data_IF_096049659640
#
_entry.id   IF_096049659640
#
_cell.length_a   1.000
_cell.length_b   1.000
_cell.length_c   1.000
_cell.angle_alpha   90.00
_cell.angle_beta   90.00
_cell.angle_gamma   90.00
#
_symmetry.space_group_name_H-M   'P 1'
#
loop_
_entity.id
_entity.type
_entity.pdbx_description
1 polymer ?
#
# COMPACT_ATOMS: atom_id res chain seq x y z
N UNK A 1 -13.88 -1.23 -3.89
CA UNK A 1 -13.53 0.23 -3.92
C UNK A 1 -14.58 1.17 -4.15
N UNK A 2 -14.74 2.67 -4.06
CA UNK A 2 -15.07 3.75 -4.70
C UNK A 2 -13.97 3.91 -6.01
N UNK A 3 -14.54 3.70 -6.87
CA UNK A 3 -13.89 3.96 -8.13
C UNK A 3 -14.27 5.08 -8.72
N UNK A 4 -15.64 5.96 -8.07
CA UNK A 4 -15.96 7.41 -8.49
C UNK A 4 -14.97 8.40 -7.58
N UNK A 5 -14.11 7.95 -6.45
CA UNK A 5 -13.35 8.66 -5.54
C UNK A 5 -12.26 9.12 -6.58
N UNK A 6 -11.58 7.56 -7.08
CA UNK A 6 -10.23 7.55 -7.60
C UNK A 6 -10.56 8.47 -8.70
N UNK A 7 -11.47 8.74 -9.40
CA UNK A 7 -11.35 9.70 -10.60
C UNK A 7 -11.84 11.02 -9.89
N UNK A 8 -12.65 11.29 -8.86
CA UNK A 8 -12.35 12.07 -8.06
C UNK A 8 -10.72 13.30 -8.12
N UNK A 9 -10.37 12.16 -7.28
CA UNK A 9 -8.55 12.29 -6.58
C UNK A 9 -7.79 12.37 -8.31
N UNK A 10 -7.59 12.23 -9.25
CA UNK A 10 -7.15 12.20 -10.61
C UNK A 10 -7.62 13.36 -11.18
N UNK A 11 -8.73 13.89 -11.14
CA UNK A 11 -8.90 15.07 -11.48
C UNK A 11 -8.50 16.19 -10.53
N UNK A 12 -8.22 16.14 -9.11
CA UNK A 12 -7.72 17.05 -8.59
C UNK A 12 -6.74 17.32 -9.02
N UNK A 13 -5.55 16.47 -9.52
CA UNK A 13 -4.15 16.65 -9.55
C UNK A 13 -4.51 16.82 -11.15
N UNK A 14 -4.94 16.67 -12.41
CA UNK A 14 -4.89 17.25 -13.63
C UNK A 14 -5.10 18.89 -14.08
N UNK A 15 -4.34 18.51 -15.02
CA UNK A 15 -4.60 20.58 -15.32
C UNK A 15 -6.15 20.60 -15.58
N UNK A 16 -6.52 21.51 -15.37
CA UNK A 16 -7.91 22.27 -15.43
C UNK A 16 -8.58 22.32 -17.20
N UNK A 17 -7.75 22.78 -17.79
CA UNK A 17 -7.97 22.53 -19.40
C UNK A 17 -7.87 21.67 -20.10
N UNK A 18 -7.50 20.14 -19.60
CA UNK A 18 -7.40 18.99 -20.90
C UNK A 18 -9.12 18.46 -20.84
N UNK A 19 -9.03 17.80 -22.04
CA UNK A 19 -10.00 17.05 -22.66
C UNK A 19 -10.32 15.64 -21.57
N UNK A 20 -9.18 15.54 -21.23
CA UNK A 20 -9.16 14.22 -19.85
C UNK A 20 -9.96 14.57 -18.48
N UNK A 21 -9.54 15.91 -18.77
CA UNK A 21 -10.50 16.16 -16.87
C UNK A 21 -11.90 16.51 -17.74
N UNK A 22 -12.36 16.94 -18.08
CA UNK A 22 -13.71 17.14 -18.52
C UNK A 22 -14.49 15.76 -18.56
N UNK A 23 -13.78 14.74 -19.57
CA UNK A 23 -14.24 13.20 -19.55
C UNK A 23 -14.33 12.80 -18.05
N UNK A 24 -13.19 13.02 -17.24
CA UNK A 24 -12.98 12.10 -15.77
C UNK A 24 -14.41 12.96 -15.40
N UNK A 25 -14.20 14.26 -14.93
CA UNK A 25 -15.52 14.42 -14.29
C UNK A 25 -16.86 14.14 -14.67
N UNK A 26 -17.30 14.31 -15.78
CA UNK A 26 -18.58 13.21 -16.06
C UNK A 26 -18.51 11.94 -15.76
N UNK A 27 -17.50 11.37 -15.87
CA UNK A 27 -17.79 9.72 -15.63
C UNK A 27 -17.75 9.36 -13.80
N UNK A 28 -16.69 10.86 -13.46
CA UNK A 28 -17.25 10.57 -11.92
C UNK A 28 -18.33 10.70 -11.15
N UNK A 29 -19.37 11.43 -11.86
CA UNK A 29 -20.24 12.00 -10.99
C UNK A 29 -21.76 10.86 -11.52
N UNK A 30 -21.83 10.23 -12.98
CA UNK A 30 -22.28 8.81 -13.13
C UNK A 30 -22.33 7.84 -12.57
N UNK A 31 -20.39 7.53 -12.40
CA UNK A 31 -20.15 6.53 -11.74
C UNK A 31 -20.74 6.68 -9.84
N UNK A 32 -20.52 7.57 -9.30
CA UNK A 32 -21.08 8.45 -7.98
C UNK A 32 -21.95 7.59 -7.39
N UNK A 33 -22.91 8.29 -8.64
CA UNK A 33 -24.28 7.87 -8.68
C UNK A 33 -24.54 6.67 -8.84
N UNK A 34 -24.39 6.13 -9.93
CA UNK A 34 -24.30 4.33 -9.52
C UNK A 34 -24.06 3.84 -8.14
N UNK A 35 -22.60 4.26 -8.30
CA UNK A 35 -22.20 3.30 -6.78
C UNK A 35 -23.08 3.71 -5.27
N UNK A 36 -23.85 5.18 -5.19
CA UNK A 36 -24.34 5.25 -3.95
C UNK A 36 -25.91 4.95 -4.06
N UNK A 37 -26.45 3.61 -5.26
CA UNK A 37 -27.51 3.56 -5.65
C UNK A 37 -27.57 2.18 -5.20
N UNK A 38 -26.46 1.87 -5.40
CA UNK A 38 -26.24 -0.26 -5.61
C UNK A 38 -26.68 -0.69 -4.47
N UNK A 39 -26.68 0.18 -3.39
CA UNK A 39 -27.02 -0.69 -1.85
C UNK A 39 -28.49 -0.65 -1.40
N UNK A 40 -29.13 -0.02 -2.64
CA UNK A 40 -30.49 -0.42 -2.55
C UNK A 40 -31.17 -1.61 -3.37
N UNK A 41 -29.90 -2.23 -4.48
CA UNK A 41 -30.62 -3.15 -5.26
C UNK A 41 -29.74 -4.43 -4.55
N UNK A 42 -29.08 -4.35 -3.19
CA UNK A 42 -29.03 -6.05 -2.33
C UNK A 42 -29.41 -5.69 -0.97
N UNK A 43 -29.11 -7.04 -0.07
CA UNK A 43 -29.34 -6.92 0.80
C UNK A 43 -27.89 -6.74 1.83
N UNK A 44 -26.84 -6.76 1.37
CA UNK A 44 -25.72 -5.99 1.75
C UNK A 44 -24.87 -5.84 0.55
N UNK A 45 -24.05 -4.96 0.94
CA UNK A 45 -23.20 -4.28 0.37
C UNK A 45 -22.04 -3.86 1.38
N UNK A 46 -20.78 -4.60 0.20
CA UNK A 46 -19.45 -4.20 1.08
C UNK A 46 -18.48 -3.37 0.56
N UNK A 47 -17.55 -2.67 1.43
CA UNK A 47 -16.86 -1.58 0.37
C UNK A 47 -15.01 -2.20 1.33
N UNK A 48 -14.19 -2.12 0.52
CA UNK A 48 -13.11 -2.26 1.42
C UNK A 48 -12.00 -1.32 2.28
N UNK A 49 -13.03 -0.06 2.71
CA UNK A 49 -12.47 0.93 3.59
C UNK A 49 -13.32 1.72 4.06
N UNK A 50 -13.42 2.18 5.03
CA UNK A 50 -14.19 2.86 6.11
C UNK A 50 -14.14 4.45 4.83
N UNK A 51 -13.20 4.88 4.34
CA UNK A 51 -12.80 6.07 3.27
C UNK A 51 -13.58 6.27 2.00
N UNK A 52 -13.77 4.76 1.31
CA UNK A 52 -14.80 4.57 0.14
C UNK A 52 -16.47 4.85 0.93
N UNK A 53 -16.41 4.65 2.32
CA UNK A 53 -17.93 4.04 2.66
C UNK A 53 -18.07 5.07 3.14
N UNK A 54 -17.66 6.30 4.20
CA UNK A 54 -17.67 7.86 3.92
C UNK A 54 -17.97 8.06 2.91
N UNK A 55 -17.33 8.16 1.92
CA UNK A 55 -17.59 9.05 0.25
C UNK A 55 -18.74 8.48 -0.24
N UNK A 56 -19.10 7.41 0.02
CA UNK A 56 -20.09 6.69 -0.95
C UNK A 56 -21.62 6.62 0.39
N UNK A 57 -21.53 6.57 1.01
CA UNK A 57 -22.41 6.34 1.82
C UNK A 57 -22.60 7.16 3.39
N UNK A 58 -22.44 8.55 3.42
CA UNK A 58 -22.17 9.40 4.61
C UNK A 58 -23.20 9.03 5.71
N UNK A 59 -24.38 8.46 5.56
CA UNK A 59 -25.90 8.39 6.06
C UNK A 59 -25.11 6.94 7.07
N UNK A 60 -24.28 6.37 6.44
CA UNK A 60 -23.69 4.82 6.75
C UNK A 60 -25.41 3.88 7.20
N UNK A 61 -26.15 3.31 5.87
CA UNK A 61 -26.93 2.76 5.70
C UNK A 61 -26.36 1.36 6.46
N UNK A 62 -27.76 0.21 7.47
CA UNK A 62 -27.69 -0.41 7.88
C UNK A 62 -27.16 -2.25 7.34
N UNK A 63 -27.11 -1.80 5.37
CA UNK A 63 -26.86 -2.69 4.89
C UNK A 63 -25.50 -2.57 4.44
N UNK A 64 -24.65 -1.31 4.41
CA UNK A 64 -23.56 -1.34 3.54
C UNK A 64 -22.38 -1.61 5.31
N UNK A 65 -21.66 -2.45 4.64
CA UNK A 65 -20.24 -3.02 5.66
C UNK A 65 -19.34 -2.81 5.08
N UNK A 66 -18.22 -2.15 6.21
CA UNK A 66 -16.54 -2.28 5.43
C UNK A 66 -15.84 -3.38 5.92
N UNK A 67 -15.65 -4.46 4.99
CA UNK A 67 -14.81 -5.71 4.67
C UNK A 67 -13.60 -5.54 3.78
N UNK A 68 -12.48 -4.67 4.52
CA UNK A 68 -11.63 -4.58 3.91
C UNK A 68 -10.54 -5.54 4.09
N UNK A 69 -9.72 -5.26 2.68
CA UNK A 69 -8.93 -6.72 2.33
C UNK A 69 -8.02 -7.72 3.87
N UNK A 70 -7.91 -8.77 3.66
CA UNK A 70 -7.17 -9.34 4.76
C UNK A 70 -5.63 -9.79 3.89
N UNK A 71 -4.94 -10.29 4.83
CA UNK A 71 -3.49 -11.10 4.39
C UNK A 71 -3.38 -12.67 4.46
N UNK A 72 -3.12 -13.38 4.29
CA UNK A 72 -2.92 -14.55 4.61
C UNK A 72 -1.49 -14.88 5.20
N UNK A 73 -1.14 -14.45 6.56
CA UNK A 73 -0.14 -14.07 7.57
C UNK A 73 0.62 -15.89 7.89
N UNK A 74 -0.16 -17.00 7.18
CA UNK A 74 0.75 -18.27 6.95
C UNK A 74 1.30 -18.41 5.89
N UNK A 75 0.91 -17.80 5.15
CA UNK A 75 1.77 -17.80 3.53
C UNK A 75 3.17 -16.88 3.56
N UNK A 76 2.44 -16.16 4.15
CA UNK A 76 3.92 -14.70 4.53
C UNK A 76 4.76 -14.99 6.03
N UNK A 77 5.30 -15.76 6.11
CA UNK A 77 6.14 -16.22 7.35
C UNK A 77 6.82 -15.09 7.72
N UNK A 78 6.44 -14.80 8.80
CA UNK A 78 7.61 -13.92 9.71
C UNK A 78 8.83 -14.53 9.63
N UNK A 79 9.62 -13.54 9.29
CA UNK A 79 11.49 -13.64 8.95
C UNK A 79 11.99 -12.33 9.65
N UNK A 80 12.64 -12.44 11.05
CA UNK A 80 13.43 -11.38 11.52
C UNK A 80 14.98 -11.20 10.94
N UNK A 81 14.69 -9.94 10.35
CA UNK A 81 16.20 -9.31 9.45
C UNK A 81 16.67 -7.93 10.32
N UNK A 82 18.05 -8.45 9.88
CA UNK A 82 19.12 -7.51 10.70
C UNK A 82 19.29 -5.92 9.55
N UNK A 83 19.25 -4.61 9.89
CA UNK A 83 20.28 -3.84 8.99
C UNK A 83 21.90 -3.75 9.87
N UNK A 84 22.81 -3.22 9.16
CA UNK A 84 23.94 -2.45 9.09
C UNK A 84 24.24 -1.28 8.68
N UNK A 85 24.95 -0.24 9.63
CA UNK A 85 25.36 0.91 9.03
C UNK A 85 26.02 0.72 7.64
N UNK A 86 26.97 -0.38 7.84
CA UNK A 86 28.03 -0.31 6.58
C UNK A 86 27.69 -1.25 5.98
N UNK A 87 26.39 -1.80 5.91
CA UNK A 87 26.33 -2.67 4.47
C UNK A 87 25.46 -1.93 4.12
N UNK A 88 25.22 -2.91 2.79
CA UNK A 88 23.56 -2.93 1.81
C UNK A 88 22.10 -2.61 2.64
N UNK A 89 21.52 -1.84 2.48
CA UNK A 89 20.11 -1.84 2.96
C UNK A 89 19.27 -2.00 1.83
N UNK A 90 18.66 -2.86 1.60
CA UNK A 90 17.32 -3.32 0.33
C UNK A 90 16.15 -2.77 0.85
N UNK A 91 15.46 -1.78 0.19
CA UNK A 91 14.24 -1.42 0.30
C UNK A 91 13.69 -2.08 -0.97
N UNK A 92 12.24 -2.82 -0.39
CA UNK A 92 11.48 -3.38 -1.40
C UNK A 92 9.88 -3.07 -1.63
N UNK A 93 9.95 -3.10 -2.92
CA UNK A 93 8.79 -2.57 -3.25
C UNK A 93 7.72 -4.13 -4.31
N UNK A 94 6.79 -3.86 -3.82
CA UNK A 94 5.76 -4.89 -4.23
C UNK A 94 4.75 -4.72 -4.64
N UNK A 95 4.17 -5.17 -5.79
CA UNK A 95 3.18 -5.06 -6.68
C UNK A 95 2.80 -4.80 -8.34
N UNK A 96 1.69 -4.82 -8.73
CA UNK A 96 1.91 -5.07 -9.94
C UNK A 96 2.31 -3.69 -10.93
N UNK A 97 3.27 -3.70 -11.56
CA UNK A 97 3.48 -2.41 -11.84
C UNK A 97 2.57 -1.87 -13.62
N UNK A 98 1.91 -2.95 -13.83
CA UNK A 98 0.74 -2.23 -14.84
C UNK A 98 -0.46 -0.97 -14.00
N UNK A 99 -0.32 -1.22 -13.12
CA UNK A 99 -0.97 0.06 -12.31
C UNK A 99 0.22 0.88 -12.66
N UNK A 100 -1.01 2.53 -13.15
CA UNK A 100 -0.50 3.76 -13.23
C UNK A 100 -0.32 4.27 -11.94
N UNK A 101 -0.71 3.67 -10.34
CA UNK A 101 -0.04 4.24 -9.06
C UNK A 101 1.16 3.65 -8.83
N UNK A 102 1.07 2.28 -9.21
CA UNK A 102 2.44 1.86 -8.58
C UNK A 102 3.21 2.06 -9.29
N UNK A 103 3.28 2.07 -10.96
CA UNK A 103 4.89 2.66 -11.53
C UNK A 103 4.86 4.15 -11.11
N UNK A 104 3.64 4.79 -10.97
CA UNK A 104 4.14 6.45 -10.38
C UNK A 104 4.98 6.29 -9.17
N UNK A 105 4.50 5.67 -8.39
CA UNK A 105 5.33 5.60 -6.96
C UNK A 105 6.37 5.36 -7.35
N UNK A 106 7.04 3.84 -7.90
CA UNK A 106 8.09 3.34 -8.60
C UNK A 106 9.19 4.66 -8.85
N UNK A 107 8.41 5.00 -10.18
CA UNK A 107 9.61 5.89 -10.60
C UNK A 107 9.68 7.08 -9.94
N UNK A 108 8.78 7.62 -9.51
CA UNK A 108 8.90 9.28 -8.46
C UNK A 108 10.27 8.31 -7.67
N UNK A 109 10.52 7.27 -6.64
CA UNK A 109 11.18 6.78 -5.60
C UNK A 109 12.60 6.45 -6.60
N UNK A 110 12.74 6.09 -7.76
CA UNK A 110 14.29 5.86 -8.24
C UNK A 110 14.70 7.12 -8.81
N UNK A 111 13.75 8.24 -9.18
CA UNK A 111 14.53 9.26 -9.80
C UNK A 111 14.44 10.28 -8.53
N UNK A 112 13.69 9.99 -7.46
CA UNK A 112 14.43 11.53 -6.73
C UNK A 112 14.43 10.92 -5.40
N UNK A 113 14.46 9.92 -4.72
CA UNK A 113 14.57 9.42 -3.71
C UNK A 113 15.92 8.26 -3.56
N UNK A 114 15.88 7.53 -4.18
CA UNK A 114 16.92 6.47 -4.19
C UNK A 114 18.52 7.49 -4.20
N UNK A 115 18.57 8.01 -5.64
CA UNK A 115 19.94 8.91 -5.71
C UNK A 115 20.14 9.70 -4.67
N UNK A 116 19.09 9.94 -4.08
CA UNK A 116 19.24 10.91 -2.82
C UNK A 116 19.91 10.58 -1.82
N UNK A 117 19.20 9.18 -1.20
CA UNK A 117 19.30 8.12 0.27
C UNK A 117 21.11 7.71 -0.44
N UNK A 118 21.13 7.62 -1.94
CA UNK A 118 22.81 6.75 -2.17
C UNK A 118 23.64 7.93 -1.98
N UNK A 119 24.01 9.01 -1.76
CA UNK A 119 24.85 10.21 -0.99
C UNK A 119 25.13 10.27 0.56
N UNK A 120 24.13 9.43 1.39
CA UNK A 120 24.19 8.92 2.45
C UNK A 120 24.41 7.72 3.29
N UNK A 121 24.25 6.73 2.27
CA UNK A 121 24.37 5.29 2.40
C UNK A 121 24.81 4.50 1.32
N UNK A 122 24.38 3.37 1.39
CA UNK A 122 24.34 2.01 0.45
C UNK A 122 22.75 1.54 0.62
N UNK A 123 21.57 2.02 -0.28
CA UNK A 123 20.73 1.31 -0.98
C UNK A 123 20.53 1.16 -1.88
N UNK A 124 19.58 -0.30 -1.83
CA UNK A 124 19.41 -0.90 -3.09
C UNK A 124 17.80 -0.97 -3.23
N UNK A 125 17.23 -0.56 -4.43
CA UNK A 125 15.83 -0.59 -4.72
C UNK A 125 15.64 -1.79 -5.63
N UNK A 126 14.44 -2.64 -4.54
CA UNK A 126 14.34 -4.27 -5.23
C UNK A 126 12.44 -4.23 -5.45
N UNK A 127 12.52 -4.04 -6.76
CA UNK A 127 10.93 -3.93 -7.35
C UNK A 127 10.84 -5.24 -8.12
N UNK A 128 9.61 -6.03 -6.75
CA UNK A 128 9.01 -7.35 -7.22
C UNK A 128 7.55 -7.23 -7.95
N UNK A 129 7.28 -7.62 -8.63
CA UNK A 129 6.21 -7.85 -9.59
C UNK A 129 5.91 -7.70 -10.67
N UNK A 130 4.74 -8.20 -11.63
CA UNK A 130 4.71 -7.75 -12.56
C UNK A 130 5.05 -6.24 -13.60
N UNK A 131 5.44 -6.26 -14.63
CA UNK A 131 5.95 -5.09 -15.35
C UNK A 131 5.96 -5.35 -16.79
N UNK A 132 6.07 -4.53 -17.37
CA UNK A 132 6.35 -4.37 -19.10
C UNK A 132 7.69 -4.17 -18.92
N UNK A 133 8.34 -4.88 -20.57
CA UNK A 133 9.91 -5.10 -20.56
C UNK A 133 10.09 -3.52 -20.48
N UNK A 134 9.72 -2.85 -21.32
CA UNK A 134 9.99 -1.27 -21.82
C UNK A 134 10.05 -0.80 -19.56
N UNK A 135 9.13 -0.80 -19.22
CA UNK A 135 9.68 -0.46 -18.00
C UNK A 135 10.40 -1.06 -17.10
N UNK A 136 10.77 -2.39 -16.99
CA UNK A 136 11.83 -3.10 -16.53
C UNK A 136 12.93 -2.72 -16.95
N UNK A 137 13.31 -2.49 -18.21
CA UNK A 137 14.75 -2.02 -18.96
C UNK A 137 15.05 -1.01 -18.57
N UNK A 138 13.71 0.01 -18.63
CA UNK A 138 14.37 1.49 -17.51
C UNK A 138 14.89 1.71 -16.73
N UNK A 139 13.72 0.64 -15.74
CA UNK A 139 14.36 0.53 -14.33
C UNK A 139 15.29 0.32 -14.59
N UNK A 140 15.78 -1.29 -14.81
CA UNK A 140 17.24 -1.95 -14.51
C UNK A 140 18.54 -1.00 -15.26
N UNK A 141 18.16 -0.05 -15.85
CA UNK A 141 19.12 1.17 -16.09
C UNK A 141 19.40 1.79 -14.81
N UNK A 142 18.74 2.12 -13.88
CA UNK A 142 18.85 3.06 -12.95
C UNK A 142 19.83 2.81 -11.87
N UNK A 143 20.72 3.10 -11.64
CA UNK A 143 21.76 2.98 -10.64
C UNK A 143 21.15 2.33 -9.04
N UNK A 144 21.49 1.36 -8.70
CA UNK A 144 20.69 0.80 -7.54
C UNK A 144 19.37 -0.06 -7.40
N UNK A 145 18.53 0.07 -8.40
CA UNK A 145 18.02 -0.92 -8.76
C UNK A 145 17.66 -2.17 -9.27
N UNK A 146 16.90 -2.92 -8.55
CA UNK A 146 16.84 -4.13 -9.20
C UNK A 146 15.49 -4.91 -9.59
N UNK A 147 14.95 -5.46 -10.46
CA UNK A 147 13.85 -5.66 -11.09
C UNK A 147 13.50 -7.17 -10.89
N UNK A 148 12.38 -7.85 -9.98
CA UNK A 148 12.42 -9.43 -10.33
C UNK A 148 11.45 -9.77 -11.68
N UNK A 149 10.79 -9.02 -11.75
CA UNK A 149 9.16 -9.54 -12.86
C UNK A 149 8.33 -10.27 -11.82
N UNK A 150 7.49 -11.00 -12.59
CA UNK A 150 6.46 -11.35 -12.30
C UNK A 150 7.34 -13.41 -10.72
N UNK A 151 6.91 -13.05 -9.73
CA UNK A 151 7.81 -14.38 -9.13
C UNK A 151 6.23 -15.31 -8.30
N UNK A 152 6.71 -15.98 -8.60
CA UNK A 152 5.69 -17.35 -7.80
C UNK A 152 5.34 -17.42 -6.15
N UNK A 153 6.58 -16.76 -5.62
CA UNK A 153 6.35 -16.81 -4.13
C UNK A 153 7.30 -15.27 -3.54
N UNK A 154 6.42 -14.37 -3.29
CA UNK A 154 7.02 -12.57 -2.39
C UNK A 154 7.72 -12.90 -1.27
N UNK A 155 7.68 -14.46 -0.59
CA UNK A 155 8.35 -14.55 0.22
C UNK A 155 9.65 -14.93 0.03
N UNK A 156 10.17 -15.61 -1.09
CA UNK A 156 11.43 -15.96 -1.29
C UNK A 156 12.01 -14.98 -2.09
N UNK A 157 11.49 -14.04 -3.42
CA UNK A 157 11.16 -12.71 -3.69
C UNK A 157 11.64 -11.35 -2.51
N UNK A 158 11.32 -11.59 -1.71
CA UNK A 158 11.60 -10.19 -0.65
C UNK A 158 12.50 -10.76 0.53
N UNK A 159 13.28 -12.33 0.39
CA UNK A 159 14.09 -12.68 1.91
C UNK A 159 15.25 -11.83 2.01
N UNK A 160 15.88 -11.43 1.25
CA UNK A 160 16.97 -10.20 1.17
C UNK A 160 16.95 -8.82 1.63
N UNK A 161 15.43 -8.55 1.60
CA UNK A 161 15.27 -7.18 2.21
C UNK A 161 14.93 -6.97 3.20
N UNK A 162 15.02 -5.67 3.17
CA UNK A 162 15.66 -4.87 5.14
C UNK A 162 14.04 -4.30 5.15
N UNK A 163 13.59 -3.33 4.52
CA UNK A 163 12.69 -2.14 4.41
C UNK A 163 11.37 -2.28 3.43
N UNK A 164 10.21 -2.26 3.98
CA UNK A 164 9.07 -2.39 2.85
C UNK A 164 9.00 -0.79 2.35
N UNK A 165 8.85 -0.12 1.14
CA UNK A 165 8.67 0.85 0.90
C UNK A 165 7.23 1.03 -0.23
N UNK A 166 6.14 2.23 0.34
CA UNK A 166 5.06 2.03 -0.39
C UNK A 166 4.98 3.54 -0.48
N UNK A 167 5.62 4.59 -1.91
CA UNK A 167 5.45 5.64 -2.13
C UNK A 167 4.43 6.07 -3.13
N UNK A 168 2.90 5.17 -2.65
CA UNK A 168 2.31 5.53 -3.62
C UNK A 168 1.85 7.09 -3.16
N UNK A 169 1.09 7.82 -4.25
CA UNK A 169 0.95 8.85 -4.46
C UNK A 169 -0.26 9.48 -5.24
N UNK A 170 -0.65 8.70 -5.78
CA UNK A 170 -2.36 8.13 -6.53
C UNK A 170 -2.83 6.79 -5.62
N UNK A 171 -4.29 6.96 -5.73
CA UNK A 171 -4.98 5.57 -5.33
C UNK A 171 -5.58 6.38 -3.63
N UNK A 172 -6.78 5.14 -3.50
CA UNK A 172 -7.61 5.02 -2.43
C UNK A 172 -7.31 3.46 -1.96
N UNK A 173 -7.84 3.82 -0.91
CA UNK A 173 -8.33 2.59 -0.31
C UNK A 173 -7.32 1.61 0.20
N UNK A 174 -6.84 0.50 1.01
CA UNK A 174 -6.04 0.21 1.54
C UNK A 174 -4.72 -0.67 1.12
N UNK A 175 -3.34 -0.20 0.82
CA UNK A 175 -2.45 -0.88 0.07
C UNK A 175 -1.88 -2.32 0.84
N UNK A 176 -2.24 -3.04 0.07
CA UNK A 176 -2.30 -4.34 -0.09
C UNK A 176 -0.60 -4.59 0.38
N UNK A 177 -0.09 -4.30 -0.34
CA UNK A 177 2.18 -4.50 -0.23
C UNK A 177 2.28 -3.79 0.87
N UNK A 178 1.51 -3.07 1.70
CA UNK A 178 1.55 -2.51 2.92
C UNK A 178 1.54 -3.97 4.01
N UNK A 179 0.28 -4.71 4.24
CA UNK A 179 -0.06 -5.87 4.80
C UNK A 179 0.91 -6.87 4.58
N UNK A 180 1.27 -7.17 3.20
CA UNK A 180 2.20 -7.77 2.79
C UNK A 180 3.37 -7.60 3.66
N UNK A 181 4.42 -6.13 3.66
CA UNK A 181 5.46 -6.55 4.05
C UNK A 181 5.34 -6.40 5.85
N UNK A 182 4.04 -6.06 6.65
CA UNK A 182 4.26 -5.89 7.81
C UNK A 182 4.45 -7.88 8.40
N UNK A 183 3.93 -8.51 7.27
CA UNK A 183 3.34 -10.13 7.58
C UNK A 183 4.59 -10.49 7.22
N UNK A 184 5.54 -9.78 6.68
CA UNK A 184 7.22 -10.82 6.53
C UNK A 184 8.22 -10.22 7.23
N UNK A 185 7.65 -9.29 8.37
CA UNK A 185 8.55 -8.82 8.82
C UNK A 185 9.19 -7.77 8.45
N UNK A 186 8.51 -6.88 7.48
CA UNK A 186 9.64 -5.88 7.17
C UNK A 186 9.13 -4.86 7.83
N UNK A 187 9.83 -3.49 8.51
CA UNK A 187 9.15 -2.10 8.90
C UNK A 187 9.07 -2.14 7.44
N UNK A 188 7.87 -1.06 7.69
CA UNK A 188 7.06 -0.32 6.70
C UNK A 188 7.37 1.69 6.51
N UNK A 189 7.76 2.01 5.13
CA UNK A 189 7.80 3.09 4.88
C UNK A 189 6.99 3.73 4.15
N UNK A 190 5.76 4.24 4.51
CA UNK A 190 4.70 4.68 3.56
C UNK A 190 4.25 5.58 3.18
N UNK A 191 3.98 6.18 2.23
CA UNK A 191 3.55 8.02 2.09
C UNK A 191 2.34 7.93 2.56
N UNK A 192 1.73 9.81 2.83
CA UNK A 192 0.34 9.34 3.48
C UNK A 192 -0.72 8.52 2.64
N UNK A 193 -0.81 8.68 1.42
CA UNK A 193 -1.76 8.20 0.54
C UNK A 193 -2.08 6.69 0.73
N UNK A 194 -0.44 5.56 1.20
CA UNK A 194 -0.40 4.22 1.17
C UNK A 194 -0.70 4.01 2.49
N UNK A 195 -0.32 4.83 3.32
CA UNK A 195 -1.02 4.95 4.82
C UNK A 195 -2.68 4.87 5.33
N UNK A 196 -3.22 5.36 4.13
CA UNK A 196 -4.73 6.28 4.71
C UNK A 196 -5.26 4.65 4.90
N UNK A 197 -6.70 4.75 5.68
CA UNK A 197 -7.30 3.41 6.29
C UNK A 197 -6.63 2.21 6.66
N UNK A 198 -5.52 2.21 6.81
CA UNK A 198 -5.00 1.18 7.15
C UNK A 198 -5.11 0.92 9.10
N UNK A 199 -5.70 2.23 9.65
CA UNK A 199 -5.61 2.45 11.40
C UNK A 199 -4.61 1.94 11.94
N UNK A 200 -3.10 2.01 11.36
CA UNK A 200 -2.07 1.57 12.50
C UNK A 200 -1.46 2.77 12.88
N UNK A 201 -0.72 2.89 14.08
CA UNK A 201 0.04 3.69 14.72
C UNK A 201 1.56 4.46 14.11
N UNK A 202 1.64 5.91 13.55
CA UNK A 202 2.85 5.96 12.78
C UNK A 202 4.03 6.06 13.90
N UNK A 203 5.26 5.82 13.54
CA UNK A 203 6.07 5.85 14.53
C UNK A 203 6.18 4.48 15.61
N UNK A 204 4.45 3.78 15.05
CA UNK A 204 5.31 1.86 16.35
C UNK A 204 4.90 1.48 15.01
N UNK A 205 3.67 1.08 14.81
CA UNK A 205 3.85 -0.04 13.59
C UNK A 205 3.85 0.13 12.08
N UNK A 206 4.08 1.50 11.74
CA UNK A 206 4.43 2.19 10.71
C UNK A 206 5.36 3.41 10.23
N UNK A 207 5.69 3.77 9.57
CA UNK A 207 6.23 5.30 9.57
C UNK A 207 5.86 5.76 8.56
N UNK A 208 5.86 7.08 8.03
CA UNK A 208 5.51 7.68 7.10
C UNK A 208 6.19 8.49 6.57
N UNK A 209 6.36 8.49 5.02
CA UNK A 209 7.60 9.72 4.32
C UNK A 209 6.84 10.05 2.98
N UNK A 210 6.87 11.21 2.73
CA UNK A 210 6.18 11.69 1.53
C UNK A 210 7.71 12.56 1.12
N UNK A 211 8.29 12.77 1.66
CA UNK A 211 9.78 13.79 0.68
C UNK A 211 10.92 12.87 1.07
N UNK A 212 11.94 12.65 -0.44
CA UNK A 212 13.59 12.33 0.36
C UNK A 212 14.21 11.80 1.46
N UNK A 213 14.01 13.59 2.07
CA UNK A 213 14.59 13.91 3.46
C UNK A 213 13.61 12.86 5.02
N UNK A 214 12.01 12.67 4.43
CA UNK A 214 11.83 12.09 5.30
C UNK A 214 11.93 10.94 5.10
N UNK A 215 12.18 10.14 4.45
CA UNK A 215 12.91 8.71 4.40
C UNK A 215 13.67 8.27 4.46
N UNK A 216 14.97 9.61 4.39
CA UNK A 216 16.46 9.69 5.40
C UNK A 216 16.46 9.71 6.51
N UNK A 217 15.77 10.29 7.08
CA UNK A 217 15.44 10.60 8.93
C UNK A 217 14.91 9.10 9.46
N UNK A 218 13.97 8.28 8.47
CA UNK A 218 13.35 7.18 8.92
C UNK A 218 14.55 6.41 9.04
N UNK A 219 15.24 5.93 7.59
CA UNK A 219 16.23 5.02 7.69
C UNK A 219 17.19 5.36 8.74
N UNK A 220 17.76 6.40 8.67
CA UNK A 220 18.71 6.75 10.25
C UNK A 220 18.44 6.61 11.40
N UNK A 221 16.98 6.78 11.86
CA UNK A 221 16.56 6.25 13.00
C UNK A 221 16.74 4.74 12.67
N UNK A 222 16.32 3.69 11.78
CA UNK A 222 16.59 2.37 11.82
C UNK A 222 17.85 1.93 12.13
N UNK A 223 18.83 2.48 11.18
CA UNK A 223 20.35 2.13 11.43
C UNK A 223 21.03 2.77 12.80
N UNK A 224 20.28 3.80 13.35
CA UNK A 224 20.47 4.39 14.58
C UNK A 224 20.04 3.40 16.01
N UNK A 225 18.93 3.09 15.94
CA UNK A 225 18.90 2.17 16.88
C UNK A 225 17.57 0.87 16.61
N UNK A 226 18.74 0.08 15.98
CA UNK A 226 18.48 -1.64 15.90
C UNK A 226 16.89 -2.30 16.64
N UNK A 227 16.89 -1.63 17.96
CA UNK A 227 15.88 -2.51 18.62
C UNK A 227 14.35 -2.13 18.21
N UNK A 228 14.76 -0.62 17.49
CA UNK A 228 13.36 -0.37 17.22
C UNK A 228 13.18 -0.63 16.13
N UNK A 229 13.87 -0.93 14.88
CA UNK A 229 13.75 -1.43 13.75
C UNK A 229 13.44 -3.11 13.97
N UNK A 230 13.42 -4.15 15.01
CA UNK A 230 12.99 -5.32 15.64
C UNK A 230 12.12 -4.89 15.97
N UNK A 231 11.66 -3.87 16.78
CA UNK A 231 9.93 -3.82 17.75
C UNK A 231 9.36 -3.44 16.60
N UNK A 232 9.46 -2.67 15.86
CA UNK A 232 8.36 -2.08 14.57
C UNK A 232 8.08 -3.09 13.92
N UNK A 233 9.30 -4.11 13.42
CA UNK A 233 9.03 -5.47 12.48
C UNK A 233 7.69 -6.15 13.71
N UNK A 234 8.11 -6.42 14.75
CA UNK A 234 7.53 -7.49 15.81
C UNK A 234 5.81 -7.09 16.11
N UNK A 235 5.80 -5.97 16.02
CA UNK A 235 4.34 -5.13 16.58
C UNK A 235 3.77 -4.81 15.66
N UNK A 236 4.13 -4.66 14.20
CA UNK A 236 3.53 -4.72 12.74
C UNK A 236 2.51 -5.83 12.91
N UNK A 237 3.87 -6.97 12.90
CA UNK A 237 3.03 -8.43 12.20
C UNK A 237 2.08 -8.41 13.68
N UNK A 238 2.34 -8.41 14.81
CA UNK A 238 0.73 -8.37 15.55
C UNK A 238 -0.16 -7.94 14.96
N UNK A 239 0.04 -6.35 15.00
CA UNK A 239 -1.27 -5.55 14.30
C UNK A 239 -1.93 -6.00 13.46
N UNK A 240 -0.64 -6.80 12.31
CA UNK A 240 -1.64 -7.83 11.40
C UNK A 240 -2.28 -9.01 11.40
N UNK A 241 -1.60 -9.44 12.04
CA UNK A 241 -2.70 -10.97 13.18
C UNK A 241 -3.58 -10.68 13.49
N UNK A 242 -4.24 -9.36 14.29
CA UNK A 242 -5.14 -9.14 14.54
C UNK A 242 -6.29 -8.30 14.29
N UNK A 243 -6.26 -7.63 12.94
CA UNK A 243 -6.68 -6.69 12.14
C UNK A 243 -7.09 -6.85 11.09
N UNK A 244 -5.90 -7.33 10.36
CA UNK A 244 -5.77 -8.29 9.25
C UNK A 244 -5.28 -9.56 8.81
N UNK A 245 -5.95 -10.43 9.17
CA UNK A 245 -6.01 -11.97 9.10
C UNK A 245 -7.60 -12.11 8.43
N UNK A 246 -7.34 -13.04 7.49
CA UNK A 246 -8.70 -13.36 6.74
C UNK A 246 -9.84 -13.77 7.87
N UNK A 247 -9.97 -14.23 8.96
CA UNK A 247 -10.52 -14.69 9.75
C UNK A 247 -11.23 -13.49 10.51
N UNK A 248 -10.08 -12.45 11.15
CA UNK A 248 -10.37 -11.20 11.47
C UNK A 248 -11.74 -10.16 10.62
N UNK A 249 -11.31 -10.54 9.11
CA UNK A 249 -12.08 -9.53 8.37
C UNK A 249 -13.28 -9.71 8.14
N UNK A 250 -13.27 -11.19 7.74
CA UNK A 250 -14.90 -11.80 7.46
C UNK A 250 -15.68 -11.98 8.48
N UNK A 251 -15.10 -12.29 9.67
CA UNK A 251 -16.00 -12.70 10.62
C UNK A 251 -17.12 -11.78 10.88
N UNK A 252 -16.92 -10.62 10.73
CA UNK A 252 -18.31 -9.28 11.19
C UNK A 252 -19.19 -9.72 9.72
N UNK A 253 -18.56 -9.87 8.76
CA UNK A 253 -19.80 -10.45 7.64
C UNK A 253 -20.14 -11.75 7.74
N UNK A 254 -19.57 -12.60 7.57
CA UNK A 254 -19.97 -13.96 7.73
C UNK A 254 -21.55 -13.56 9.12
N UNK A 255 -21.07 -12.99 10.03
CA UNK A 255 -22.15 -12.89 11.28
C UNK A 255 -23.26 -12.26 10.54
N UNK A 256 -23.17 -11.07 9.45
CA UNK A 256 -24.62 -10.27 8.75
C UNK A 256 -25.13 -11.57 8.17
N UNK A 257 -24.12 -12.04 7.28
CA UNK A 257 -25.31 -13.00 6.72
C UNK A 257 -25.70 -13.99 7.59
N UNK A 258 -25.72 -14.53 8.69
CA UNK A 258 -26.26 -15.32 8.98
C UNK A 258 -27.41 -14.20 9.97
N UNK A 259 -27.37 -13.41 10.11
CA UNK A 259 -28.28 -12.85 10.96
C UNK A 259 -29.39 -12.24 9.81
N UNK A 260 -29.43 -11.87 8.45
CA UNK A 260 -30.31 -11.69 7.23
C UNK A 260 -30.52 -12.95 6.95
N UNK A 261 -30.30 -14.15 7.80
CA UNK A 261 -30.55 -15.32 7.11
C UNK A 261 -32.15 -16.10 8.00
N UNK A 262 -32.08 -15.36 9.00
CA UNK A 262 -32.79 -15.87 9.92
C UNK A 262 -34.09 -14.86 9.85
#
# INVERSE_FOLDING_TARGET
DAISLNYKRVKEKASLLSLKTFVYSFEQKRLERYERTINNKFSLTTLVSQVDSDYLYPDRPNNVLVCGNGVDAVSLPFSERKIAKDKKITLVFIGNLYSLQNMDGVRWFTKEVLPFLNKHGNFEFKVIGRITDKDKSWLESQPGVVVTGEVDSITYAAADGHIGVCPIRLGAGIQNKVLEYMALGLPCISSTVGFEGLGAEEGKEIYVANTKEEYLRVLNYFITNLDKYTETALVAKKFIGENFSWEAKLSPYIQKIKESVK
#
